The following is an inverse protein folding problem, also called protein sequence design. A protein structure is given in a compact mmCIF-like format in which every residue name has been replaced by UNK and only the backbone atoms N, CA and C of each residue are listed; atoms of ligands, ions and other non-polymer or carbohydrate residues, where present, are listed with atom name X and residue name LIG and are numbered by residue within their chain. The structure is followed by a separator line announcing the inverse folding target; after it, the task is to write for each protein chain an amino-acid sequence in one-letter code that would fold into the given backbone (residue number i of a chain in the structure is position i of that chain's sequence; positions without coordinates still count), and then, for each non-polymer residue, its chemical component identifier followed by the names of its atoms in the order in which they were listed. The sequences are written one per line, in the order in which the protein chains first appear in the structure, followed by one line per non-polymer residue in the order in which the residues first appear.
data_IF_202383256840
#
_entry.id   IF_202383256840
#
_cell.length_a   1.000
_cell.length_b   1.000
_cell.length_c   1.000
_cell.angle_alpha   90.00
_cell.angle_beta   90.00
_cell.angle_gamma   90.00
#
_symmetry.space_group_name_H-M   'P 1'
#
loop_
_entity.id
_entity.type
_entity.pdbx_description
1 polymer ?
#
# COMPACT_ATOMS: atom_id res chain seq x y z
N UNK A 1 -9.82 0.00 -23.94
CA UNK A 1 -10.14 -0.79 -25.77
C UNK A 1 -11.43 0.25 -26.00
N UNK A 2 -12.75 0.20 -25.43
CA UNK A 2 -13.79 0.85 -26.12
C UNK A 2 -13.55 2.89 -26.25
N UNK A 3 -12.91 3.30 -25.08
CA UNK A 3 -12.24 4.66 -25.32
C UNK A 3 -11.18 4.67 -26.12
N UNK A 4 -10.55 3.30 -27.19
CA UNK A 4 -9.53 3.19 -28.24
C UNK A 4 -10.23 2.90 -29.42
N UNK A 5 -11.46 3.42 -29.15
CA UNK A 5 -12.26 3.04 -30.71
C UNK A 5 -12.49 1.26 -31.01
N UNK A 6 -11.81 0.42 -30.26
CA UNK A 6 -12.52 -0.73 -30.37
C UNK A 6 -14.07 -1.06 -29.98
N UNK A 7 -15.03 -1.07 -30.63
CA UNK A 7 -16.21 -2.04 -29.69
C UNK A 7 -16.03 -3.62 -29.11
N UNK A 8 -15.98 -3.26 -28.60
CA UNK A 8 -16.06 -4.81 -27.59
C UNK A 8 -16.63 -4.79 -26.08
N UNK A 9 -17.76 -5.57 -25.68
CA UNK A 9 -18.20 -5.71 -24.86
C UNK A 9 -17.17 -6.92 -23.41
N UNK A 10 -17.39 -6.69 -21.90
CA UNK A 10 -16.60 -7.66 -21.09
C UNK A 10 -16.74 -8.83 -21.16
N UNK A 11 -17.60 -9.18 -22.04
CA UNK A 11 -17.74 -10.66 -22.57
C UNK A 11 -16.63 -11.21 -23.81
N UNK A 12 -16.21 -10.48 -24.78
CA UNK A 12 -15.53 -10.21 -25.81
C UNK A 12 -14.16 -10.70 -25.93
N UNK A 13 -13.98 -11.61 -25.26
CA UNK A 13 -12.54 -12.22 -25.18
C UNK A 13 -11.61 -12.45 -25.65
N UNK A 14 -11.95 -12.70 -27.16
CA UNK A 14 -10.99 -13.38 -28.09
C UNK A 14 -10.73 -11.96 -28.78
N UNK A 15 -11.56 -10.81 -29.16
CA UNK A 15 -11.62 -9.47 -29.76
C UNK A 15 -10.77 -8.66 -28.77
N UNK A 16 -10.64 -8.76 -27.29
CA UNK A 16 -10.03 -7.85 -26.18
C UNK A 16 -8.29 -8.77 -26.44
N UNK A 17 -8.20 -9.72 -26.74
CA UNK A 17 -7.17 -11.05 -27.20
C UNK A 17 -6.12 -10.47 -27.82
N UNK A 18 -7.05 -10.74 -28.88
CA UNK A 18 -6.52 -10.29 -30.21
C UNK A 18 -5.93 -8.87 -30.36
N UNK A 19 -6.78 -7.68 -29.56
CA UNK A 19 -6.36 -6.10 -29.75
C UNK A 19 -5.11 -6.13 -29.28
N UNK A 20 -5.12 -6.66 -27.41
CA UNK A 20 -4.36 -6.63 -26.96
C UNK A 20 -2.75 -7.07 -27.70
N UNK A 21 -2.89 -8.50 -27.69
CA UNK A 21 -1.53 -8.78 -28.80
C UNK A 21 -0.93 -7.63 -29.72
N UNK A 22 -1.79 -7.40 -30.22
CA UNK A 22 -1.69 -6.19 -31.81
C UNK A 22 -1.11 -5.28 -31.29
N UNK A 23 -1.84 -4.17 -30.14
CA UNK A 23 -0.95 -3.53 -29.51
C UNK A 23 0.20 -3.03 -28.90
N UNK A 24 0.48 -4.45 -27.81
CA UNK A 24 1.67 -4.89 -27.62
C UNK A 24 2.95 -5.34 -29.02
N UNK A 25 2.47 -5.77 -30.09
CA UNK A 25 3.35 -5.85 -30.91
C UNK A 25 3.80 -4.44 -31.79
N UNK A 26 2.93 -3.73 -32.02
CA UNK A 26 2.99 -2.29 -32.60
C UNK A 26 3.61 -1.24 -31.34
N UNK A 27 3.10 -1.10 -30.50
CA UNK A 27 3.98 0.12 -29.40
C UNK A 27 4.86 -0.24 -28.31
N UNK A 28 5.01 -1.60 -27.85
CA UNK A 28 6.33 -2.19 -27.34
C UNK A 28 7.06 -3.44 -28.12
N UNK A 29 6.92 -3.22 -28.99
CA UNK A 29 7.97 -4.40 -30.27
C UNK A 29 7.90 -5.68 -29.66
N UNK A 30 6.94 -6.14 -28.65
CA UNK A 30 6.85 -7.70 -28.31
C UNK A 30 5.72 -8.42 -27.79
N UNK A 31 6.27 -9.59 -27.46
CA UNK A 31 5.14 -10.26 -27.04
C UNK A 31 3.90 -10.01 -26.14
N UNK A 32 2.90 -10.18 -25.98
CA UNK A 32 2.03 -9.82 -24.97
C UNK A 32 2.26 -11.05 -23.67
N UNK A 33 2.59 -11.23 -22.71
CA UNK A 33 2.99 -11.79 -21.36
C UNK A 33 1.56 -12.62 -21.18
N UNK A 34 1.87 -13.53 -20.67
CA UNK A 34 0.97 -15.00 -20.64
C UNK A 34 0.52 -14.30 -19.25
N UNK A 35 0.83 -13.91 -18.31
CA UNK A 35 0.43 -12.97 -17.27
C UNK A 35 -1.01 -12.18 -17.66
N UNK A 36 -0.76 -11.15 -18.89
CA UNK A 36 -1.61 -10.15 -18.88
C UNK A 36 -2.37 -10.90 -19.77
N UNK A 37 -2.43 -12.00 -20.46
CA UNK A 37 -3.42 -12.49 -21.41
C UNK A 37 -4.47 -13.65 -20.24
N UNK A 38 -4.00 -14.00 -19.24
CA UNK A 38 -5.12 -14.84 -18.10
C UNK A 38 -5.61 -13.91 -17.46
N UNK A 39 -5.35 -12.91 -17.13
CA UNK A 39 -5.84 -12.06 -16.53
C UNK A 39 -7.13 -11.55 -17.53
N UNK A 40 -7.33 -11.10 -18.33
CA UNK A 40 -8.37 -11.04 -19.80
C UNK A 40 -8.77 -12.23 -19.47
N UNK A 41 -8.56 -12.81 -19.80
CA UNK A 41 -9.55 -14.78 -19.55
C UNK A 41 -10.07 -14.79 -18.15
N UNK A 42 -10.49 -13.56 -16.77
CA UNK A 42 -11.13 -13.91 -15.56
C UNK A 42 -10.36 -14.44 -14.82
N UNK A 43 -8.82 -14.82 -14.59
CA UNK A 43 -7.66 -15.16 -13.59
C UNK A 43 -7.49 -13.58 -12.82
N UNK A 44 -7.31 -13.39 -11.54
CA UNK A 44 -7.64 -12.81 -11.06
C UNK A 44 -5.82 -11.76 -10.89
N UNK A 45 -5.10 -11.35 -11.45
CA UNK A 45 -3.81 -10.39 -11.72
C UNK A 45 -2.73 -10.41 -10.73
N UNK A 46 -1.82 -10.84 -11.01
CA UNK A 46 -0.56 -11.04 -9.58
C UNK A 46 -0.58 -9.42 -9.57
N UNK A 47 0.42 -9.19 -8.46
CA UNK A 47 0.83 -7.65 -8.17
C UNK A 47 2.42 -8.19 -8.24
N UNK A 48 2.70 -9.53 -8.26
CA UNK A 48 3.84 -9.82 -8.39
C UNK A 48 5.30 -9.13 -9.34
N UNK A 49 4.51 -8.90 -10.66
CA UNK A 49 5.35 -8.67 -12.26
C UNK A 49 4.73 -7.45 -12.13
N UNK A 50 4.95 -5.96 -11.43
CA UNK A 50 4.54 -4.67 -11.78
C UNK A 50 4.98 -4.29 -12.96
N UNK A 51 6.07 -4.29 -13.97
CA UNK A 51 6.63 -4.73 -14.96
C UNK A 51 5.33 -4.41 -16.52
N UNK A 52 4.63 -5.96 -16.12
CA UNK A 52 3.44 -6.27 -17.10
C UNK A 52 2.65 -5.49 -17.09
N UNK A 53 1.96 -4.80 -16.11
CA UNK A 53 1.20 -4.61 -15.84
C UNK A 53 0.98 -2.46 -16.53
N UNK A 54 2.65 -2.23 -16.12
CA UNK A 54 2.77 -1.28 -16.72
C UNK A 54 2.97 -1.08 -18.33
N UNK A 55 3.53 -2.61 -18.95
CA UNK A 55 3.50 -2.41 -20.15
C UNK A 55 2.07 -2.41 -21.06
N UNK A 56 1.22 -3.08 -19.88
CA UNK A 56 -0.28 -3.31 -20.50
C UNK A 56 -0.64 -1.65 -20.97
N UNK A 57 -0.33 -1.16 -19.59
CA UNK A 57 -0.84 0.57 -19.46
C UNK A 57 0.01 1.11 -20.76
N UNK A 58 0.77 0.77 -21.06
CA UNK A 58 1.42 1.62 -22.23
C UNK A 58 0.80 1.08 -23.33
N UNK A 59 0.25 -0.23 -23.80
CA UNK A 59 -0.01 -0.85 -24.89
C UNK A 59 -1.54 -0.17 -25.35
N UNK A 60 -2.24 0.41 -23.91
CA UNK A 60 -3.39 0.69 -23.83
C UNK A 60 -3.47 2.49 -23.99
N UNK A 61 -1.89 2.79 -24.03
CA UNK A 61 -1.75 4.42 -24.28
C UNK A 61 -2.38 5.32 -23.19
N UNK A 62 -2.38 4.62 -21.92
CA UNK A 62 -2.67 5.38 -20.59
C UNK A 62 -1.92 6.10 -20.00
N UNK A 63 -2.08 7.61 -19.74
CA UNK A 63 -1.59 8.30 -18.88
C UNK A 63 -1.22 7.89 -17.59
N UNK A 64 -0.52 8.86 -16.46
CA UNK A 64 -0.05 8.91 -15.16
C UNK A 64 -1.63 8.24 -14.45
N UNK A 65 -2.50 9.12 -14.75
CA UNK A 65 -3.51 9.30 -13.44
C UNK A 65 -4.62 8.32 -14.31
N UNK A 66 -4.97 7.59 -15.40
CA UNK A 66 -5.37 6.38 -16.03
C UNK A 66 -4.69 5.28 -15.27
N UNK A 67 -3.45 4.99 -15.47
CA UNK A 67 -2.79 3.81 -14.61
C UNK A 67 -2.87 4.16 -13.50
N UNK A 68 -2.71 5.16 -12.45
CA UNK A 68 -3.25 4.75 -11.54
C UNK A 68 -4.89 4.61 -10.35
N UNK A 69 -5.30 4.88 -11.44
CA UNK A 69 -6.79 4.41 -11.19
C UNK A 69 -6.96 2.50 -11.47
N UNK A 70 -5.93 2.42 -12.35
CA UNK A 70 -6.27 1.29 -13.08
C UNK A 70 -5.69 0.36 -12.28
N UNK A 71 -4.71 0.92 -11.72
CA UNK A 71 -3.92 -0.29 -10.19
C UNK A 71 -4.84 0.03 -9.45
N UNK A 72 -5.56 1.02 -8.84
CA UNK A 72 -6.41 0.64 -7.35
C UNK A 72 -7.34 -0.10 -7.93
N UNK A 73 -7.93 0.20 -9.00
CA UNK A 73 -9.54 -0.86 -9.42
C UNK A 73 -9.45 -2.52 -9.26
N UNK A 74 -8.33 -2.90 -10.32
CA UNK A 74 -7.61 -3.92 -10.71
C UNK A 74 -6.90 -4.82 -9.54
N UNK A 75 -5.91 -4.03 -9.07
CA UNK A 75 -4.30 -4.38 -8.54
C UNK A 75 -4.99 -4.55 -6.65
N UNK A 76 -5.60 -3.83 -6.69
CA UNK A 76 -5.76 -3.10 -5.05
C UNK A 76 -4.49 -2.42 -4.70
N UNK A 77 -3.51 -2.03 -5.24
CA UNK A 77 -2.28 -1.42 -5.24
C UNK A 77 -2.30 -0.17 -5.82
N UNK A 78 -1.36 0.79 -5.13
CA UNK A 78 -0.60 2.16 -5.80
C UNK A 78 0.39 1.56 -6.75
N UNK A 79 0.07 2.66 -8.08
CA UNK A 79 1.16 2.30 -9.04
C UNK A 79 2.44 3.23 -8.57
N UNK A 80 3.92 2.37 -9.29
CA UNK A 80 4.75 3.88 -8.70
C UNK A 80 4.76 4.42 -7.57
N UNK A 81 5.52 3.36 -6.97
CA UNK A 81 6.10 3.06 -5.82
C UNK A 81 8.01 3.98 -6.33
N UNK A 82 7.79 5.07 -6.67
CA UNK A 82 9.07 6.23 -6.59
C UNK A 82 10.44 6.07 -5.82
N UNK A 83 10.57 5.20 -5.31
CA UNK A 83 11.86 4.94 -4.60
C UNK A 83 12.52 3.07 -5.40
N UNK A 84 11.26 2.74 -5.46
CA UNK A 84 11.47 1.68 -7.08
C UNK A 84 12.05 2.35 -8.17
N UNK A 85 13.42 1.37 -8.86
CA UNK A 85 13.77 2.41 -9.89
C UNK A 85 13.25 2.11 -11.02
N UNK A 86 12.22 1.10 -11.03
CA UNK A 86 11.66 0.61 -12.02
C UNK A 86 10.05 1.35 -12.39
N UNK A 87 9.17 1.32 -10.86
CA UNK A 87 8.24 1.83 -10.74
C UNK A 87 8.51 3.92 -11.12
N UNK A 88 9.83 4.34 -10.50
CA UNK A 88 10.13 5.79 -10.87
C UNK A 88 9.56 6.01 -12.59
N UNK A 89 10.98 4.90 -13.25
CA UNK A 89 10.77 5.23 -14.44
C UNK A 89 9.37 5.24 -15.69
N UNK A 90 8.32 4.30 -14.58
CA UNK A 90 7.50 4.63 -15.24
C UNK A 90 6.47 5.79 -15.25
N UNK A 91 6.65 6.12 -13.80
CA UNK A 91 5.83 6.77 -13.92
C UNK A 91 5.99 8.39 -14.36
N UNK A 92 7.76 8.91 -14.67
CA UNK A 92 8.28 9.62 -15.35
C UNK A 92 8.00 9.43 -16.92
N UNK A 93 7.98 8.66 -17.24
CA UNK A 93 7.61 7.86 -19.07
C UNK A 93 5.88 9.04 -19.26
N UNK A 94 5.24 8.07 -18.05
CA UNK A 94 4.10 7.99 -17.97
C UNK A 94 2.89 9.55 -18.02
N UNK A 95 3.88 10.42 -17.50
CA UNK A 95 3.72 11.34 -16.80
C UNK A 95 4.07 12.74 -18.50
N UNK A 96 5.19 12.74 -18.72
CA UNK A 96 5.03 13.28 -19.88
C UNK A 96 5.31 12.35 -21.03
N UNK A 97 4.27 11.45 -21.06
CA UNK A 97 3.98 10.63 -22.30
C UNK A 97 5.24 10.62 -23.68
N UNK A 98 6.19 10.19 -22.92
CA UNK A 98 7.60 9.27 -23.43
C UNK A 98 7.03 8.08 -24.24
N UNK A 99 7.76 7.98 -25.30
CA UNK A 99 7.27 6.55 -25.37
C UNK A 99 8.03 5.42 -25.09
N UNK A 100 7.34 4.11 -25.41
CA UNK A 100 8.16 2.74 -24.32
C UNK A 100 9.53 2.90 -24.77
N UNK A 101 10.32 2.99 -25.55
CA UNK A 101 11.53 2.81 -26.20
C UNK A 101 12.08 3.98 -25.31
N UNK A 102 12.09 4.91 -24.43
CA UNK A 102 12.51 5.79 -23.35
C UNK A 102 12.86 5.05 -22.22
N UNK A 103 11.48 4.50 -21.81
CA UNK A 103 11.45 3.56 -20.66
C UNK A 103 12.42 2.56 -20.91
N UNK A 104 12.25 1.65 -21.77
CA UNK A 104 13.32 0.67 -21.77
C UNK A 104 14.50 0.94 -21.53
N UNK A 105 15.47 2.21 -22.65
CA UNK A 105 16.76 2.72 -22.09
C UNK A 105 16.61 3.31 -21.22
N UNK A 106 16.05 3.85 -20.68
CA UNK A 106 15.97 4.19 -19.00
C UNK A 106 16.51 3.34 -17.56
N UNK A 107 15.50 2.44 -18.01
CA UNK A 107 15.59 0.90 -17.38
C UNK A 107 16.56 0.24 -17.62
N UNK A 108 17.73 0.07 -18.83
CA UNK A 108 18.84 -0.45 -18.97
C UNK A 108 19.71 0.30 -18.36
N UNK A 109 20.34 1.65 -18.90
CA UNK A 109 21.01 2.62 -18.25
C UNK A 109 21.07 2.61 -17.09
N UNK A 110 20.18 2.30 -16.15
CA UNK A 110 19.91 2.59 -14.68
C UNK A 110 19.96 0.55 -14.11
N UNK A 111 20.05 0.11 -14.71
CA UNK A 111 20.39 -1.53 -14.36
C UNK A 111 21.37 -1.09 -13.32
N UNK A 112 22.67 -0.72 -13.60
CA UNK A 112 23.57 -1.03 -12.84
C UNK A 112 23.90 -0.46 -11.49
N UNK A 113 22.65 0.66 -11.11
CA UNK A 113 22.63 2.01 -10.45
C UNK A 113 23.12 1.05 -8.76
N UNK A 114 23.74 1.75 -7.99
CA UNK A 114 24.15 1.55 -6.58
C UNK A 114 22.94 2.18 -5.91
N UNK A 115 22.92 0.86 -4.76
CA UNK A 115 21.35 1.14 -4.58
C UNK A 115 22.21 2.56 -2.96
N UNK A 116 20.92 3.25 -2.80
CA UNK A 116 21.24 4.51 -1.94
C UNK A 116 20.91 3.29 -0.37
N UNK A 117 21.85 3.64 0.74
CA UNK A 117 21.74 3.44 2.36
C UNK A 117 20.34 4.08 3.00
N UNK A 118 20.42 5.39 2.88
CA UNK A 118 19.39 6.34 3.33
C UNK A 118 18.64 6.77 2.67
N UNK A 119 17.08 5.98 2.88
CA UNK A 119 15.92 6.74 2.33
C UNK A 119 14.93 7.48 2.81
N UNK A 120 15.48 7.95 3.52
CA UNK A 120 14.54 9.30 4.52
C UNK A 120 13.77 10.11 3.99
N UNK A 121 13.85 10.55 2.94
CA UNK A 121 13.26 11.91 2.61
C UNK A 121 12.05 10.93 1.79
N UNK A 122 11.13 11.66 2.37
CA UNK A 122 9.74 12.09 1.97
C UNK A 122 9.51 11.05 0.70
N UNK A 123 8.71 9.88 0.29
CA UNK A 123 8.00 9.34 -0.74
C UNK A 123 7.40 10.50 -1.81
N UNK A 124 6.47 11.56 -1.49
CA UNK A 124 5.83 12.67 -1.35
C UNK A 124 6.55 13.37 -2.42
N UNK A 125 8.08 14.02 -1.80
CA UNK A 125 9.22 14.77 -2.24
C UNK A 125 9.94 13.94 -3.24
N UNK A 126 9.70 13.01 -3.11
CA UNK A 126 10.86 11.98 -4.41
C UNK A 126 10.08 12.45 -5.82
N UNK A 127 8.14 12.15 -5.10
CA UNK A 127 7.55 12.15 -6.86
C UNK A 127 7.46 13.50 -7.04
N UNK A 128 7.11 14.49 -6.11
CA UNK A 128 7.41 16.01 -6.78
C UNK A 128 8.61 16.14 -7.42
N UNK A 129 9.85 15.48 -7.25
CA UNK A 129 10.60 15.71 -8.51
C UNK A 129 10.88 15.25 -9.59
N UNK A 130 10.41 14.54 -9.62
CA UNK A 130 10.09 13.67 -11.05
C UNK A 130 9.33 14.54 -11.90
N UNK A 131 7.86 14.16 -11.17
CA UNK A 131 6.82 14.92 -11.51
C UNK A 131 7.58 17.06 -12.09
N UNK A 132 8.36 17.23 -12.05
CA UNK A 132 8.91 18.51 -12.12
C UNK A 132 10.13 18.45 -12.81
N UNK A 133 10.76 17.27 -13.09
CA UNK A 133 11.79 17.00 -14.13
C UNK A 133 11.70 16.70 -15.56
N UNK A 134 11.26 17.48 -16.49
CA UNK A 134 11.23 17.01 -17.99
C UNK A 134 12.63 17.06 -18.74
N UNK A 135 13.02 16.14 -18.45
CA UNK A 135 14.44 15.62 -19.04
C UNK A 135 15.32 14.16 -19.05
N UNK A 136 15.17 13.79 -19.77
CA UNK A 136 15.82 12.19 -19.93
C UNK A 136 17.26 11.84 -18.39
N UNK A 137 17.85 13.56 -19.34
CA UNK A 137 19.82 13.27 -18.33
C UNK A 137 19.52 13.81 -17.29
N UNK A 138 18.76 14.69 -16.69
CA UNK A 138 18.43 15.04 -15.34
C UNK A 138 17.67 14.08 -14.35
N UNK A 139 16.98 13.62 -15.16
CA UNK A 139 16.06 12.26 -14.30
C UNK A 139 16.91 11.24 -14.42
N UNK A 140 17.75 10.88 -14.97
CA UNK A 140 18.45 9.72 -15.02
C UNK A 140 19.29 9.90 -13.87
N UNK A 141 20.11 11.09 -13.97
CA UNK A 141 21.36 11.58 -12.79
C UNK A 141 20.33 11.66 -11.44
N UNK A 142 19.13 11.97 -11.62
CA UNK A 142 18.25 11.77 -10.30
C UNK A 142 17.71 10.63 -9.77
N UNK A 143 17.81 9.68 -10.86
CA UNK A 143 17.69 8.42 -10.58
C UNK A 143 19.12 7.53 -10.08
N UNK A 144 19.76 8.13 -10.10
CA UNK A 144 21.18 7.48 -9.78
C UNK A 144 21.48 7.38 -8.15
N UNK A 145 20.93 9.04 -7.73
CA UNK A 145 21.16 9.52 -6.56
C UNK A 145 20.08 8.78 -5.91
N UNK A 146 18.71 8.49 -6.26
CA UNK A 146 17.53 8.29 -5.34
C UNK A 146 17.21 6.52 -5.89
N UNK A 147 18.22 5.75 -6.02
CA UNK A 147 17.77 4.28 -6.06
C UNK A 147 17.70 3.37 -4.64
N UNK A 148 16.82 3.06 -4.80
CA UNK A 148 16.88 2.46 -3.24
C UNK A 148 16.16 1.31 -3.68
N UNK A 149 16.98 -0.03 -2.22
CA UNK A 149 16.17 -1.33 -2.57
C UNK A 149 15.29 -1.75 -1.69
N UNK A 150 14.94 -3.10 -1.63
CA UNK A 150 13.61 -3.22 -1.29
C UNK A 150 13.52 -3.11 0.55
N UNK A 151 14.57 -3.11 1.11
CA UNK A 151 14.35 -3.05 2.44
C UNK A 151 14.46 -0.88 2.75
N UNK A 152 15.57 -0.52 1.73
CA UNK A 152 15.62 0.56 2.09
C UNK A 152 13.93 1.38 1.83
N UNK A 153 13.35 1.65 0.94
CA UNK A 153 12.52 2.07 0.31
C UNK A 153 11.42 2.37 1.76
N UNK A 154 11.67 1.39 2.62
CA UNK A 154 10.22 1.40 3.42
C UNK A 154 11.12 1.94 5.13
N UNK A 155 12.44 2.57 5.38
CA UNK A 155 13.20 3.26 6.21
C UNK A 155 12.14 4.21 6.78
N UNK A 156 11.40 5.27 6.26
CA UNK A 156 10.70 6.03 6.95
C UNK A 156 9.24 5.89 7.21
N UNK A 157 9.39 4.99 6.47
CA UNK A 157 8.08 4.09 7.48
C UNK A 157 8.02 3.17 8.67
N UNK A 158 9.20 2.31 8.68
CA UNK A 158 9.62 2.00 9.74
C UNK A 158 10.05 2.82 11.28
N UNK A 159 10.66 3.57 11.00
CA UNK A 159 10.94 4.96 11.77
C UNK A 159 9.28 5.56 12.13
N UNK A 160 8.30 5.77 11.30
CA UNK A 160 6.76 6.65 11.71
C UNK A 160 6.53 5.18 12.45
N UNK A 161 6.62 4.23 12.13
CA UNK A 161 5.92 3.10 13.17
C UNK A 161 6.39 2.56 14.14
N UNK A 162 7.98 2.46 14.57
CA UNK A 162 8.87 2.65 15.64
C UNK A 162 7.75 4.23 16.10
N UNK A 163 7.76 5.05 16.17
CA UNK A 163 7.88 6.35 16.90
C UNK A 163 6.18 5.90 17.71
N UNK A 164 5.39 5.51 16.17
CA UNK A 164 3.75 5.22 16.83
C UNK A 164 3.41 4.19 17.87
N UNK A 165 4.44 3.00 17.59
CA UNK A 165 4.55 2.28 18.71
C UNK A 165 4.76 2.71 19.97
N UNK A 166 5.93 3.26 20.35
CA UNK A 166 6.13 3.63 21.58
C UNK A 166 5.23 4.68 22.00
N UNK A 167 3.85 5.73 21.56
CA UNK A 167 3.31 6.51 21.87
C UNK A 167 1.81 5.35 22.43
N UNK A 168 1.92 4.35 21.78
CA UNK A 168 0.70 3.16 22.44
C UNK A 168 1.71 2.48 23.92
N UNK A 169 2.87 1.98 23.71
CA UNK A 169 3.30 1.80 25.07
C UNK A 169 3.22 2.63 26.02
N UNK A 170 3.85 3.61 25.79
CA UNK A 170 3.69 5.15 26.61
C UNK A 170 2.32 5.00 27.31
N UNK A 171 1.28 5.05 26.68
CA UNK A 171 -0.56 5.01 27.27
C UNK A 171 -0.28 3.52 28.03
N UNK A 172 0.05 2.16 27.44
CA UNK A 172 -0.09 0.88 28.00
C UNK A 172 0.59 1.06 29.71
N UNK A 173 1.72 1.75 30.04
CA UNK A 173 2.94 1.69 30.52
C UNK A 173 1.58 2.80 32.12
N UNK A 174 1.20 3.68 30.97
CA UNK A 174 0.23 4.71 32.42
C UNK A 174 -0.47 3.81 32.58
N UNK A 175 -1.24 3.25 32.00
CA UNK A 175 -2.36 2.31 32.83
C UNK A 175 -1.86 1.33 33.59
N UNK A 176 -0.74 1.20 33.48
CA UNK A 176 -0.39 -0.52 34.21
C UNK A 176 -0.05 0.52 36.00
N UNK A 177 -1.01 0.27 36.31
CA UNK A 177 -1.05 0.54 37.75
C UNK A 177 0.24 -0.50 38.71
N UNK A 178 -0.07 -1.47 38.21
CA UNK A 178 0.30 -2.96 39.19
C UNK A 178 1.78 -3.17 38.84
N UNK A 179 2.75 -2.49 38.12
CA UNK A 179 3.61 -2.73 37.33
C UNK A 179 4.51 -4.36 36.77
N UNK A 180 3.14 -5.10 36.36
CA UNK A 180 2.67 -6.12 35.98
C UNK A 180 3.80 -6.53 34.48
N UNK A 181 3.89 -5.68 33.54
CA UNK A 181 4.19 -5.73 32.19
C UNK A 181 5.82 -5.80 32.43
N UNK A 182 6.58 -6.83 32.10
CA UNK A 182 7.89 -6.92 31.42
C UNK A 182 7.55 -6.52 30.15
N UNK A 183 8.81 -6.36 29.72
CA UNK A 183 9.23 -5.73 28.32
C UNK A 183 9.04 -6.60 27.23
N UNK A 184 8.86 -8.10 27.82
CA UNK A 184 9.00 -8.74 26.83
C UNK A 184 7.72 -8.90 26.66
N UNK A 185 6.90 -8.53 27.45
CA UNK A 185 4.57 -8.79 27.45
C UNK A 185 4.49 -7.85 26.74
N UNK A 186 5.14 -6.50 26.26
CA UNK A 186 4.47 -5.13 25.99
C UNK A 186 4.38 -5.49 24.48
N UNK A 187 5.02 -5.88 23.86
CA UNK A 187 4.84 -6.69 22.49
C UNK A 187 3.46 -7.13 22.08
N UNK A 188 2.87 -8.13 23.51
CA UNK A 188 2.10 -8.31 23.35
C UNK A 188 0.71 -7.92 23.46
N UNK A 189 0.72 -6.77 24.51
CA UNK A 189 -0.19 -6.34 24.95
C UNK A 189 -0.19 -4.93 23.66
N UNK A 190 0.63 -4.52 23.53
CA UNK A 190 0.34 -3.26 21.99
C UNK A 190 -0.66 -4.12 20.77
N UNK A 191 -0.63 -5.36 20.54
CA UNK A 191 -0.93 -6.02 19.99
C UNK A 191 -2.78 -6.25 20.21
N UNK A 192 -2.94 -6.17 21.75
CA UNK A 192 -4.04 -6.70 22.29
C UNK A 192 -4.83 -5.22 22.39
N UNK A 193 -4.23 -4.30 22.76
CA UNK A 193 -4.60 -2.44 22.72
C UNK A 193 -5.20 -2.46 20.65
N UNK A 194 -4.59 -3.13 19.90
CA UNK A 194 -4.24 -2.13 18.63
C UNK A 194 -6.13 -3.49 18.06
N UNK A 195 -6.05 -4.71 18.34
CA UNK A 195 -6.56 -5.84 17.85
C UNK A 195 -7.92 -6.13 18.81
N UNK A 196 -8.05 -5.77 19.92
CA UNK A 196 -8.89 -6.08 21.03
C UNK A 196 -8.78 -8.07 21.38
N UNK A 197 -7.40 -8.67 20.68
CA UNK A 197 -7.35 -9.94 21.14
C UNK A 197 -5.73 -10.46 21.74
N UNK A 198 -5.21 -11.73 22.21
CA UNK A 198 -4.06 -12.16 22.23
C UNK A 198 -4.32 -13.38 21.06
N UNK A 199 -3.07 -13.37 20.27
CA UNK A 199 -2.78 -13.96 19.21
C UNK A 199 -2.47 -15.43 19.31
N UNK A 200 -1.72 -15.66 21.05
CA UNK A 200 -1.42 -16.55 21.76
C UNK A 200 -2.11 -17.13 22.31
N UNK A 201 -3.53 -17.21 22.68
CA UNK A 201 -4.46 -18.08 23.15
C UNK A 201 -5.28 -18.88 22.76
N UNK A 202 -4.75 -20.41 22.77
CA UNK A 202 -4.58 -21.64 22.13
C UNK A 202 -6.42 -22.10 22.99
N UNK A 203 -6.81 -22.88 21.63
CA UNK A 203 -8.11 -23.56 22.42
C UNK A 203 -9.37 -23.70 22.37
N UNK A 204 -10.33 -22.53 22.47
CA UNK A 204 -11.62 -22.83 22.45
C UNK A 204 -12.36 -21.79 21.12
N UNK A 205 -11.82 -23.19 20.22
CA UNK A 205 -13.07 -22.43 19.02
C UNK A 205 -13.77 -21.40 18.90
N UNK A 206 -14.00 -20.62 18.86
CA UNK A 206 -15.71 -19.47 18.50
C UNK A 206 -15.34 -19.66 16.89
N UNK A 207 -15.87 -20.43 16.09
CA UNK A 207 -15.68 -20.48 14.37
C UNK A 207 -16.16 -19.29 14.34
N UNK A 208 -16.22 -18.05 14.30
CA UNK A 208 -16.46 -16.95 13.50
C UNK A 208 -15.35 -15.98 13.43
N UNK A 209 -14.62 -16.10 12.50
CA UNK A 209 -12.78 -14.88 12.39
C UNK A 209 -13.50 -14.52 10.51
N UNK A 210 -13.28 -12.89 10.86
CA UNK A 210 -13.59 -12.37 9.71
C UNK A 210 -12.88 -13.16 8.36
N UNK A 211 -13.22 -12.83 7.08
CA UNK A 211 -13.01 -13.67 6.01
C UNK A 211 -11.03 -13.39 6.20
N UNK A 212 -10.32 -14.55 5.76
CA UNK A 212 -8.63 -14.19 5.47
C UNK A 212 -8.77 -12.86 4.94
N UNK A 213 -9.17 -12.34 3.79
CA UNK A 213 -9.01 -11.00 3.11
C UNK A 213 -9.14 -9.70 3.73
N UNK A 214 -9.54 -9.97 4.65
CA UNK A 214 -9.59 -8.98 5.88
C UNK A 214 -8.52 -8.60 7.06
N UNK A 215 -7.96 -9.85 7.51
CA UNK A 215 -6.81 -10.26 8.46
C UNK A 215 -5.71 -10.84 8.23
N UNK A 216 -5.26 -10.90 6.74
CA UNK A 216 -4.08 -11.38 6.16
C UNK A 216 -3.45 -10.20 6.43
N UNK A 217 -1.79 -10.46 6.69
CA UNK A 217 -0.83 -9.78 6.97
C UNK A 217 -0.91 -8.74 8.40
N UNK A 218 -2.26 -8.85 8.86
CA UNK A 218 -2.06 -8.03 10.23
C UNK A 218 -0.87 -8.61 11.33
N UNK A 219 -0.83 -7.17 11.73
CA UNK A 219 0.85 -7.66 12.67
C UNK A 219 0.31 -8.45 14.07
N UNK A 220 1.20 -9.56 14.34
CA UNK A 220 1.26 -10.13 16.00
C UNK A 220 2.34 -9.77 16.69
N UNK A 221 2.67 -10.23 18.04
CA UNK A 221 3.64 -9.98 18.39
C UNK A 221 5.33 -10.37 18.12
N UNK A 222 5.13 -11.41 17.00
CA UNK A 222 6.36 -12.05 16.11
C UNK A 222 6.91 -10.85 15.01
N UNK A 223 6.03 -10.35 15.02
CA UNK A 223 6.12 -9.59 13.45
C UNK A 223 6.41 -8.22 13.85
N UNK A 224 5.70 -7.70 14.80
CA UNK A 224 6.14 -6.40 15.53
C UNK A 224 7.27 -6.44 16.05
N UNK A 225 7.54 -7.45 16.83
CA UNK A 225 8.99 -7.61 17.28
C UNK A 225 10.27 -7.55 16.02
N UNK A 226 9.86 -8.16 15.04
CA UNK A 226 10.59 -8.17 13.46
C UNK A 226 10.45 -6.52 13.09
N UNK A 227 9.35 -5.99 13.16
CA UNK A 227 9.64 -4.19 12.47
C UNK A 227 9.97 -3.80 13.43
N UNK A 228 10.25 -3.94 14.82
CA UNK A 228 11.09 -2.98 15.68
C UNK A 228 12.59 -3.64 15.80
N UNK A 229 13.64 -4.63 14.99
CA UNK A 229 14.58 -5.14 15.18
C UNK A 229 14.78 -4.62 13.78
N UNK A 230 14.35 -3.92 12.77
CA UNK A 230 14.65 -3.86 11.43
C UNK A 230 14.78 -5.39 10.29
N UNK A 231 13.79 -5.82 10.92
CA UNK A 231 14.38 -7.63 9.96
C UNK A 231 13.35 -7.40 8.94
N UNK A 232 13.20 -7.74 8.34
CA UNK A 232 12.58 -7.95 6.60
C UNK A 232 10.97 -8.06 6.96
N UNK A 233 10.16 -7.64 6.13
CA UNK A 233 8.61 -7.17 6.53
C UNK A 233 7.98 -7.00 5.43
N UNK A 234 7.07 -7.62 5.17
CA UNK A 234 6.43 -7.39 3.62
C UNK A 234 5.71 -6.04 3.51
N UNK A 235 5.35 -5.47 2.49
CA UNK A 235 4.82 -3.94 2.25
C UNK A 235 3.53 -3.82 3.32
N UNK A 236 2.67 -5.20 3.01
CA UNK A 236 0.81 -5.26 3.57
C UNK A 236 0.77 -5.16 4.69
N UNK A 237 2.10 -5.96 5.64
CA UNK A 237 2.43 -5.92 7.16
C UNK A 237 2.45 -4.38 7.45
N UNK A 238 3.65 -3.82 7.16
CA UNK A 238 4.00 -2.60 7.10
C UNK A 238 3.09 -1.78 7.13
N UNK A 239 2.01 -1.47 6.12
CA UNK A 239 1.05 -0.53 5.94
C UNK A 239 0.10 -0.74 6.98
N UNK A 240 -0.84 -2.09 6.79
CA UNK A 240 -1.47 -2.38 8.18
C UNK A 240 -0.96 -2.23 9.90
N UNK A 241 -0.11 -2.18 9.51
CA UNK A 241 0.23 -1.65 11.13
C UNK A 241 0.62 -0.53 11.29
N UNK A 242 0.62 0.17 10.54
CA UNK A 242 1.07 2.03 10.35
C UNK A 242 -0.58 2.49 10.38
N UNK A 243 -2.01 1.76 9.71
CA UNK A 243 -2.99 2.34 9.91
C UNK A 243 -3.55 1.83 10.97
N UNK A 244 -3.12 0.66 11.77
CA UNK A 244 -3.65 0.27 13.06
C UNK A 244 -3.21 1.06 14.54
N UNK A 245 -1.67 1.58 14.18
CA UNK A 245 -1.44 2.72 15.54
C UNK A 245 -1.81 3.86 15.01
N UNK A 246 -2.30 4.24 13.75
CA UNK A 246 -2.65 5.64 13.96
C UNK A 246 -3.78 5.77 14.11
N UNK A 247 -4.46 4.40 13.82
CA UNK A 247 -6.11 4.42 14.43
C UNK A 247 -6.36 4.55 15.53
N UNK A 248 -5.19 3.71 16.16
CA UNK A 248 -5.26 3.25 17.97
C UNK A 248 -5.19 5.23 18.67
N UNK A 249 -3.90 5.49 17.94
CA UNK A 249 -3.43 6.67 18.66
C UNK A 249 -4.66 7.98 18.29
N UNK A 250 -4.85 8.16 17.49
CA UNK A 250 -6.17 9.04 16.86
C UNK A 250 -7.34 9.08 17.77
N UNK A 251 -7.85 7.59 18.11
CA UNK A 251 -9.08 8.11 18.84
C UNK A 251 -9.19 7.42 20.10
N UNK A 252 -7.63 7.49 20.75
CA UNK A 252 -7.16 7.03 22.04
C UNK A 252 -7.43 8.30 22.84
N UNK A 253 -7.14 9.37 22.19
CA UNK A 253 -6.97 10.79 22.20
C UNK A 253 -8.45 11.81 22.18
N UNK A 254 -9.21 10.94 21.52
CA UNK A 254 -10.44 11.75 20.91
C UNK A 254 -11.83 10.97 21.84
N UNK A 255 -12.61 12.15 21.57
CA UNK A 255 -13.92 11.76 22.47
C UNK A 255 -15.01 12.10 21.34
N UNK A 256 -15.95 11.20 21.36
CA UNK A 256 -17.22 11.38 20.18
C UNK A 256 -18.17 11.42 20.75
N UNK A 257 -19.24 12.87 21.46
CA UNK A 257 -19.95 12.42 21.93
C UNK A 257 -21.50 12.68 21.12
N UNK A 258 -20.96 12.58 20.24
CA UNK A 258 -22.42 12.65 18.77
C UNK A 258 -21.84 12.39 17.44
N UNK A 259 -22.51 12.31 16.24
CA UNK A 259 -22.84 12.02 15.03
C UNK A 259 -22.11 13.11 14.38
N UNK A 260 -21.99 14.58 14.64
CA UNK A 260 -21.26 15.68 13.69
C UNK A 260 -19.64 15.38 14.13
N UNK A 261 -19.22 14.85 15.60
CA UNK A 261 -18.28 15.08 16.23
C UNK A 261 -17.50 13.14 15.30
N UNK A 262 -18.05 12.74 15.49
CA UNK A 262 -17.93 11.41 14.49
C UNK A 262 -17.50 11.61 13.22
N UNK A 263 -18.01 12.33 12.53
CA UNK A 263 -18.00 12.63 11.02
C UNK A 263 -16.70 13.53 10.63
N UNK A 264 -16.67 14.73 11.76
CA UNK A 264 -15.45 14.99 11.36
C UNK A 264 -14.09 14.82 12.10
N UNK A 265 -14.29 13.44 12.74
CA UNK A 265 -13.09 12.80 13.57
C UNK A 265 -12.76 11.58 12.76
N UNK A 266 -13.82 11.49 12.14
CA UNK A 266 -13.55 10.12 10.84
C UNK A 266 -12.88 11.32 9.37
N UNK A 267 -13.26 12.17 9.03
CA UNK A 267 -12.70 13.04 8.05
C UNK A 267 -11.05 13.45 8.20
N UNK A 268 -11.03 14.23 9.75
CA UNK A 268 -9.52 14.29 9.60
C UNK A 268 -8.40 13.14 10.11
N UNK A 269 -8.89 11.97 10.71
CA UNK A 269 -7.90 10.54 10.87
C UNK A 269 -7.83 10.55 9.19
N UNK A 270 -8.96 10.10 8.27
CA UNK A 270 -8.87 9.81 7.13
C UNK A 270 -7.69 10.81 6.28
N UNK A 271 -8.27 11.89 6.80
CA UNK A 271 -6.80 13.24 5.71
C UNK A 271 -5.14 12.42 6.35
N UNK A 272 -5.35 12.38 7.88
CA UNK A 272 -3.82 12.47 8.33
C UNK A 272 -3.81 10.99 7.95
N UNK A 273 -4.03 9.76 7.65
CA UNK A 273 -3.72 8.74 7.63
C UNK A 273 -3.51 8.61 6.15
N UNK A 274 -3.76 9.20 4.90
CA UNK A 274 -4.02 9.53 3.82
C UNK A 274 -2.60 10.07 3.96
N UNK A 275 -1.97 10.94 4.25
CA UNK A 275 -0.87 11.76 4.66
C UNK A 275 0.38 11.59 4.98
N UNK A 276 -0.02 10.46 5.93
CA UNK A 276 0.89 9.42 6.48
C UNK A 276 1.26 8.56 5.63
N UNK A 277 0.63 7.54 5.13
CA UNK A 277 0.68 6.47 4.28
C UNK A 277 1.32 7.33 2.70
N UNK A 278 0.96 8.46 1.71
CA UNK A 278 1.54 8.74 1.11
C UNK A 278 3.10 9.07 1.33
N UNK A 279 3.07 9.90 2.57
CA UNK A 279 4.78 9.90 2.77
C UNK A 279 5.82 9.11 2.94
N UNK A 280 5.32 7.59 2.86
CA UNK A 280 5.58 6.56 3.46
C UNK A 280 5.83 5.79 2.14
N UNK A 281 4.91 6.21 0.99
CA UNK A 281 5.13 5.41 0.05
C UNK A 281 3.99 3.63 -0.44
N UNK A 282 3.02 4.37 0.83
CA UNK A 282 1.93 3.47 0.85
C UNK A 282 0.62 3.90 0.17
N UNK A 283 -0.12 2.82 -0.14
CA UNK A 283 -1.01 2.92 -0.94
C UNK A 283 -2.58 3.58 0.01
N UNK A 284 -2.48 4.82 -0.03
CA UNK A 284 -3.85 5.33 -0.02
C UNK A 284 -4.70 4.88 0.48
N UNK A 285 -5.67 5.16 1.83
CA UNK A 285 -6.93 4.14 2.00
C UNK A 285 -7.77 4.13 0.57
N UNK A 286 -8.13 2.70 0.52
CA UNK A 286 -9.68 2.35 -0.60
C UNK A 286 -10.69 1.86 -0.08
N UNK A 287 -11.85 2.60 -0.53
CA UNK A 287 -13.05 1.75 0.34
C UNK A 287 -13.88 0.22 -0.17
N UNK A 288 -11.97 0.02 -1.56
CA UNK A 288 -12.91 -1.56 -1.93
C UNK A 288 -11.84 -2.52 -1.49
N UNK A 289 -10.25 -1.81 -0.89
CA UNK A 289 -9.59 -2.67 -0.19
C UNK A 289 -10.35 -3.45 1.28
N UNK A 290 -10.71 -4.46 1.35
CA UNK A 290 -11.02 -5.45 2.57
C UNK A 290 -10.87 -4.69 4.03
N UNK A 291 -9.82 -4.53 4.16
CA UNK A 291 -9.28 -3.96 5.08
C UNK A 291 -9.31 -2.68 6.13
N UNK A 292 -9.13 -2.06 4.61
CA UNK A 292 -9.53 -0.29 4.71
C UNK A 292 -10.78 -0.45 5.11
N UNK A 293 -11.73 -0.79 4.22
CA UNK A 293 -12.62 -0.12 4.52
C UNK A 293 -13.17 -0.96 5.87
N UNK A 294 -12.82 -1.99 6.19
CA UNK A 294 -13.14 -2.67 7.62
C UNK A 294 -12.59 -1.10 8.36
N UNK A 295 -11.40 -0.45 8.55
CA UNK A 295 -11.13 0.58 9.17
C UNK A 295 -11.80 1.24 9.14
N UNK A 296 -12.12 1.99 8.09
CA UNK A 296 -12.82 3.21 7.89
C UNK A 296 -14.54 3.10 8.69
N UNK A 297 -14.93 1.99 8.96
CA UNK A 297 -16.37 1.82 8.91
C UNK A 297 -16.13 1.79 10.51
N UNK A 298 -15.07 1.25 11.03
CA UNK A 298 -14.58 1.19 12.85
C UNK A 298 -14.68 2.73 12.85
N UNK A 299 -14.17 3.56 12.45
CA UNK A 299 -13.66 4.87 12.29
C UNK A 299 -15.02 5.94 11.81
N UNK A 300 -15.96 5.38 11.24
CA UNK A 300 -17.78 5.95 11.52
C UNK A 300 -18.15 5.81 12.62
N UNK A 301 -17.62 5.53 13.74
CA UNK A 301 -18.54 4.48 15.28
C UNK A 301 -18.07 6.02 16.06
N UNK A 302 -19.32 5.57 17.01
CA UNK A 302 -19.35 6.76 18.28
C UNK A 302 -18.09 5.77 19.17
N UNK A 303 -17.67 4.61 19.33
CA UNK A 303 -16.45 4.19 19.84
C UNK A 303 -16.12 3.15 18.74
N UNK A 304 -14.79 3.87 18.08
CA UNK A 304 -14.07 3.29 17.05
C UNK A 304 -13.72 2.12 17.16
N UNK A 305 -12.47 2.04 18.74
CA UNK A 305 -11.59 1.40 19.00
C UNK A 305 -12.14 0.32 19.72
N UNK A 306 -13.17 -0.06 20.42
CA UNK A 306 -14.30 -0.54 20.74
C UNK A 306 -14.96 -1.54 19.55
N UNK A 307 -15.56 -0.73 18.81
CA UNK A 307 -16.26 -1.24 17.95
C UNK A 307 -15.01 -1.95 16.60
N UNK A 308 -13.94 -1.55 16.56
CA UNK A 308 -12.95 -2.72 15.99
C UNK A 308 -12.69 -3.91 16.56
N UNK A 309 -12.43 -3.84 17.93
CA UNK A 309 -12.30 -4.66 19.06
C UNK A 309 -13.30 -5.78 18.84
N UNK A 310 -14.85 -5.43 18.79
CA UNK A 310 -15.81 -5.84 18.20
C UNK A 310 -15.67 -6.60 16.75
N UNK A 311 -15.66 -6.15 16.39
CA UNK A 311 -15.66 -6.55 14.55
C UNK A 311 -14.51 -7.76 14.18
N UNK A 312 -13.48 -7.31 14.76
CA UNK A 312 -12.13 -8.29 15.38
C UNK A 312 -12.54 -9.66 15.83
N UNK A 313 -13.46 -10.23 17.00
CA UNK A 313 -13.59 -10.97 17.59
C UNK A 313 -15.28 -11.31 17.27
N UNK A 314 -16.19 -10.68 16.47
CA UNK A 314 -17.20 -11.54 16.35
C UNK A 314 -17.84 -10.97 14.69
N UNK A 315 -16.65 -10.82 14.12
CA UNK A 315 -16.96 -9.93 12.41
C UNK A 315 -17.32 -11.62 11.80
N UNK A 316 -18.16 -11.64 11.57
CA UNK A 316 -18.85 -12.68 10.84
C UNK A 316 -18.81 -13.06 9.35
N UNK A 317 -18.73 -14.18 8.64
CA UNK A 317 -18.90 -14.65 7.12
C UNK A 317 -20.35 -14.32 6.73
#
# INVERSE_FOLDING_TARGET
LTQLGLPCQPNDTEIMLAEIKRRFKQFLGKSCPRAVLNWIRGRNPGVTNRRNNYDLCFALEMDEQQTALFFQKHYLTLPFYVKSKVDAVFLYCLHYHKPYQTAVKLLEESSDFVNQENAHTATSQIRSIILQTDDDAVFSRYLSAHCYGNEQQFQLARKIIKLEIEHVKKHIIKFDTESQLTADRLNSATIFELLGYHYQRSEKAIEKKLPKRFTESLPNDVTLGKIIHDEEASYELLRKTMMLLRFYNFYSETVNPDHQTTNENLMDFHAELDEMLFSCGFAQTYLRHPFDCLLLYCANSYDPITTLHTVMEYGRN
#
